data_IF_240858039111
#
_entry.id   IF_240858039111
#
_cell.length_a   1.000
_cell.length_b   1.000
_cell.length_c   1.000
_cell.angle_alpha   90.00
_cell.angle_beta   90.00
_cell.angle_gamma   90.00
#
_symmetry.space_group_name_H-M   'P 1'
#
loop_
_entity.id
_entity.type
_entity.pdbx_description
1 polymer ?
#
# COMPACT_ATOMS: atom_id res chain seq x y z
N UNK A 1 -12.96 28.23 7.95
CA UNK A 1 -13.40 28.27 6.41
C UNK A 1 -12.99 28.49 5.57
N UNK A 2 -11.98 29.73 5.15
CA UNK A 2 -11.35 30.00 4.34
C UNK A 2 -10.20 28.97 3.86
N UNK A 3 -9.44 28.49 4.82
CA UNK A 3 -7.98 27.77 4.43
C UNK A 3 -8.96 26.25 4.23
N UNK A 4 -10.03 26.04 4.22
CA UNK A 4 -10.18 24.54 4.14
C UNK A 4 -11.26 24.57 2.50
N UNK A 5 -11.42 25.98 1.75
CA UNK A 5 -11.65 25.90 0.44
C UNK A 5 -10.05 26.31 -0.27
N UNK A 6 -9.33 26.72 0.21
CA UNK A 6 -7.92 26.99 -0.32
C UNK A 6 -7.31 25.58 -0.72
N UNK A 7 -7.49 24.61 0.15
CA UNK A 7 -7.36 22.85 -0.08
C UNK A 7 -8.10 22.73 -0.69
N UNK A 8 -9.41 22.83 -1.22
CA UNK A 8 -10.34 21.96 -1.95
C UNK A 8 -10.28 23.00 -3.04
N UNK A 9 -9.30 24.22 -3.28
CA UNK A 9 -8.85 24.80 -4.89
C UNK A 9 -7.89 24.21 -5.04
N UNK A 10 -6.79 23.69 -4.28
CA UNK A 10 -5.64 23.03 -4.79
C UNK A 10 -5.49 22.09 -5.51
N UNK A 11 -6.78 20.92 -4.66
CA UNK A 11 -7.16 19.57 -5.03
C UNK A 11 -7.89 19.66 -6.10
N UNK A 12 -8.97 20.58 -6.75
CA UNK A 12 -9.79 20.71 -7.62
C UNK A 12 -9.30 20.96 -8.86
N UNK A 13 -8.09 22.31 -8.31
CA UNK A 13 -7.66 22.64 -10.06
C UNK A 13 -6.03 22.39 -10.07
N UNK A 14 -5.09 21.00 -9.60
CA UNK A 14 -4.40 20.43 -9.60
C UNK A 14 -4.40 19.08 -10.25
N UNK A 15 -5.83 18.43 -10.22
CA UNK A 15 -5.91 17.38 -10.98
C UNK A 15 -6.79 18.04 -12.51
N UNK A 16 -7.07 18.92 -13.21
CA UNK A 16 -7.14 19.04 -13.90
C UNK A 16 -6.20 19.72 -15.40
N UNK A 17 -5.23 19.86 -14.82
CA UNK A 17 -3.98 20.50 -16.11
C UNK A 17 -3.50 18.92 -16.11
N UNK A 18 -3.57 17.52 -15.94
CA UNK A 18 -2.95 16.72 -16.16
C UNK A 18 -3.77 16.02 -17.77
N UNK A 19 -3.71 16.36 -19.08
CA UNK A 19 -4.23 15.96 -19.88
C UNK A 19 -2.92 15.56 -20.61
N UNK A 20 -2.26 14.43 -20.38
CA UNK A 20 -1.06 13.80 -20.84
C UNK A 20 -0.88 11.99 -20.92
N UNK A 21 -2.25 11.64 -20.84
CA UNK A 21 -2.72 10.48 -21.54
C UNK A 21 -3.87 10.74 -23.28
N UNK A 22 -2.50 11.35 -23.97
CA UNK A 22 -3.12 10.50 -25.30
C UNK A 22 -3.11 9.05 -25.55
N UNK A 23 -3.86 8.90 -26.06
CA UNK A 23 -4.18 7.24 -26.40
C UNK A 23 -2.49 6.32 -27.12
N UNK A 24 -2.45 6.26 -25.20
CA UNK A 24 -1.60 4.97 -25.55
C UNK A 24 -1.92 4.01 -25.76
N UNK A 25 -2.02 3.12 -26.89
CA UNK A 25 -2.41 1.55 -27.09
C UNK A 25 -2.75 1.24 -26.03
N UNK A 26 -3.41 0.15 -24.89
CA UNK A 26 -3.17 -0.15 -23.41
C UNK A 26 -1.84 -1.27 -23.80
N UNK A 27 -0.86 -0.93 -22.73
CA UNK A 27 0.20 -1.29 -22.35
C UNK A 27 -0.38 -2.71 -22.36
N UNK A 28 0.28 -3.30 -22.61
CA UNK A 28 0.38 -4.77 -21.70
C UNK A 28 0.67 -5.24 -20.35
N UNK A 29 1.01 -3.84 -19.89
CA UNK A 29 1.31 -4.35 -18.14
C UNK A 29 -0.22 -4.84 -17.43
N UNK A 30 -1.03 -4.76 -18.01
CA UNK A 30 -2.16 -5.09 -17.10
C UNK A 30 -3.19 -5.70 -17.59
N UNK A 31 -2.83 -6.75 -18.85
CA UNK A 31 -3.42 -7.86 -19.53
C UNK A 31 -3.64 -9.09 -18.74
N UNK A 32 -4.86 -9.93 -18.85
CA UNK A 32 -4.29 -11.32 -18.15
C UNK A 32 -3.20 -12.21 -18.49
N UNK A 33 -2.34 -12.72 -17.70
CA UNK A 33 -1.15 -13.42 -17.84
C UNK A 33 -0.41 -12.80 -17.39
N UNK A 34 -0.10 -11.44 -17.07
CA UNK A 34 1.02 -10.34 -16.77
C UNK A 34 1.18 -10.57 -15.25
N UNK A 35 2.60 -10.25 -14.66
CA UNK A 35 3.44 -10.43 -13.75
C UNK A 35 3.35 -8.82 -13.02
N UNK A 36 2.71 -8.17 -11.67
CA UNK A 36 2.88 -7.21 -10.95
C UNK A 36 3.87 -7.46 -10.36
N UNK A 37 4.68 -6.38 -9.80
CA UNK A 37 5.94 -6.13 -8.96
C UNK A 37 5.63 -5.11 -8.02
N UNK A 38 5.99 -4.92 -7.34
CA UNK A 38 5.84 -3.75 -6.40
C UNK A 38 6.01 -3.77 -5.08
N UNK A 39 6.86 -2.49 -4.71
CA UNK A 39 6.87 -1.52 -3.67
C UNK A 39 6.18 -0.45 -3.21
N UNK A 40 5.56 -0.63 -1.94
CA UNK A 40 4.79 0.18 -1.19
C UNK A 40 5.50 0.93 -0.46
N UNK A 41 4.90 2.39 0.00
CA UNK A 41 5.44 2.91 1.63
C UNK A 41 4.08 3.04 2.22
N UNK A 42 4.04 3.18 3.79
CA UNK A 42 3.18 2.95 4.60
C UNK A 42 3.24 4.32 5.58
N UNK A 43 2.95 5.57 5.01
CA UNK A 43 2.55 6.79 5.93
C UNK A 43 1.69 6.73 6.70
N UNK A 44 1.58 7.65 8.15
CA UNK A 44 0.63 7.99 8.45
C UNK A 44 -0.16 7.04 9.50
N UNK A 45 0.01 5.84 9.62
CA UNK A 45 -0.05 4.81 11.16
C UNK A 45 0.79 5.56 12.04
N UNK A 46 0.46 6.51 13.14
CA UNK A 46 0.68 7.01 14.11
C UNK A 46 2.33 7.09 14.62
N UNK A 47 3.04 8.32 14.00
CA UNK A 47 4.37 8.53 14.13
C UNK A 47 5.30 7.69 13.71
N UNK A 48 4.87 6.32 13.88
CA UNK A 48 6.40 5.03 13.74
C UNK A 48 5.17 4.30 13.00
N UNK A 49 5.95 3.51 11.77
CA UNK A 49 5.26 2.15 11.23
C UNK A 49 4.58 1.06 12.64
N UNK A 50 4.70 1.10 13.70
CA UNK A 50 4.12 0.36 14.94
C UNK A 50 2.98 0.42 15.04
N UNK A 51 2.05 1.27 14.18
CA UNK A 51 0.62 1.81 14.48
C UNK A 51 0.03 0.34 13.70
N UNK A 52 0.14 0.04 12.13
CA UNK A 52 0.16 -1.03 11.64
C UNK A 52 1.72 -1.72 11.38
N UNK A 53 1.40 -3.05 12.38
CA UNK A 53 2.73 -3.81 12.52
C UNK A 53 2.53 -4.84 11.48
N UNK A 54 1.63 -4.70 11.06
CA UNK A 54 1.32 -5.50 9.50
C UNK A 54 2.02 -5.06 8.26
N UNK A 55 3.13 -4.58 7.70
CA UNK A 55 3.62 -3.66 7.08
C UNK A 55 4.47 -4.54 6.02
N UNK A 56 3.99 -5.00 4.64
CA UNK A 56 5.28 -5.04 3.46
C UNK A 56 5.63 -4.32 2.96
N UNK A 57 5.69 -2.94 3.71
CA UNK A 57 5.96 -1.73 2.73
C UNK A 57 7.47 -1.76 3.12
N UNK A 58 8.26 -1.04 2.63
CA UNK A 58 9.55 -0.26 3.14
C UNK A 58 9.59 1.15 3.92
N UNK A 59 10.32 1.36 4.83
CA UNK A 59 10.42 2.70 5.62
C UNK A 59 11.04 2.33 6.53
N UNK A 60 11.49 3.84 7.32
CA UNK A 60 12.79 4.07 8.53
C UNK A 60 11.97 5.18 9.11
N UNK A 61 11.98 4.82 10.20
CA UNK A 61 11.90 6.07 11.60
C UNK A 61 12.64 5.43 12.30
N UNK A 62 14.09 7.04 12.77
CA UNK A 62 14.84 7.07 13.84
C UNK A 62 13.86 8.62 15.08
N UNK A 63 14.00 8.28 16.10
CA UNK A 63 13.63 9.10 17.15
C UNK A 63 14.43 9.18 18.42
N UNK A 64 14.94 9.22 18.84
CA UNK A 64 15.33 9.88 20.19
C UNK A 64 16.45 8.27 20.61
N UNK A 65 17.49 7.29 19.60
CA UNK A 65 18.03 6.81 19.45
C UNK A 65 17.42 5.33 19.69
N UNK A 66 16.38 5.39 19.05
CA UNK A 66 15.34 4.59 19.13
C UNK A 66 15.07 4.30 17.06
N UNK A 67 15.83 3.23 16.34
CA UNK A 67 15.45 2.78 14.98
C UNK A 67 14.23 1.66 14.76
N UNK A 68 13.28 1.72 13.87
CA UNK A 68 12.50 1.08 13.75
C UNK A 68 12.15 1.59 11.78
N UNK A 69 12.37 0.01 11.07
CA UNK A 69 12.88 0.10 9.79
C UNK A 69 12.00 -1.24 9.08
N UNK A 70 11.31 -1.32 8.19
CA UNK A 70 10.42 -1.99 7.45
C UNK A 70 11.05 -2.31 5.89
N UNK A 71 11.10 -3.56 5.38
CA UNK A 71 11.18 -3.64 4.02
C UNK A 71 10.45 -5.09 3.43
N UNK A 72 9.63 -4.68 2.54
CA UNK A 72 8.97 -5.68 1.91
C UNK A 72 8.42 -5.06 0.58
N UNK A 73 7.83 -6.54 -0.18
CA UNK A 73 7.81 -6.31 -1.34
C UNK A 73 6.38 -7.34 -1.75
N UNK A 74 5.95 -6.84 -3.09
CA UNK A 74 4.38 -7.27 -3.14
C UNK A 74 4.76 -8.00 -4.34
N UNK A 75 4.27 -8.99 -4.97
CA UNK A 75 4.01 -9.84 -6.33
C UNK A 75 2.69 -10.12 -6.80
N UNK A 76 2.33 -9.98 -7.93
CA UNK A 76 0.45 -10.14 -8.44
C UNK A 76 0.69 -10.94 -9.41
N UNK A 77 -0.20 -11.81 -10.11
CA UNK A 77 -0.79 -11.95 -11.64
C UNK A 77 -2.09 -11.53 -11.89
N UNK A 78 -1.91 -10.87 -12.81
CA UNK A 78 -3.22 -10.85 -13.78
C UNK A 78 -3.92 -11.53 -13.88
N UNK A 79 -5.30 -12.23 -13.05
CA UNK A 79 -5.69 -13.67 -13.52
C UNK A 79 -7.14 -13.40 -14.53
N UNK A 80 -7.06 -11.69 -14.62
CA UNK A 80 -8.11 -11.12 -15.91
C UNK A 80 -7.36 -9.98 -16.09
N UNK A 81 -8.03 -9.30 -17.52
CA UNK A 81 -7.61 -7.69 -17.66
C UNK A 81 -7.80 -6.89 -16.73
N UNK A 82 -6.92 -6.06 -16.32
CA UNK A 82 -7.00 -5.27 -14.87
C UNK A 82 -6.82 -5.48 -13.50
N UNK A 83 -6.91 -6.79 -13.14
CA UNK A 83 -7.47 -7.72 -12.02
C UNK A 83 -5.97 -8.57 -11.99
N UNK A 84 -5.73 -8.34 -10.91
CA UNK A 84 -4.46 -8.97 -9.87
C UNK A 84 -4.59 -9.83 -9.07
N UNK A 85 -4.24 -11.56 -8.46
CA UNK A 85 -3.86 -11.59 -7.83
C UNK A 85 -2.81 -11.47 -6.29
N UNK A 86 -2.44 -11.01 -5.73
CA UNK A 86 -1.32 -10.17 -5.06
C UNK A 86 -0.95 -11.00 -3.65
N UNK A 87 0.18 -11.40 -3.40
CA UNK A 87 0.91 -12.23 -2.49
C UNK A 87 2.49 -11.02 -1.75
N UNK A 88 2.20 -10.46 -0.82
CA UNK A 88 3.57 -9.89 0.21
C UNK A 88 4.43 -10.39 1.05
N UNK A 89 5.34 -9.97 1.15
CA UNK A 89 5.88 -10.54 2.34
C UNK A 89 6.52 -9.66 2.86
N UNK A 90 7.00 -9.05 4.19
CA UNK A 90 8.20 -7.85 4.32
C UNK A 90 8.67 -8.53 6.05
N UNK A 91 9.21 -7.94 6.07
CA UNK A 91 10.64 -7.71 7.73
C UNK A 91 10.49 -6.47 8.02
N UNK A 92 10.18 -6.69 9.50
CA UNK A 92 10.33 -5.10 9.88
C UNK A 92 10.97 -5.73 11.30
N UNK A 93 11.88 -4.34 12.08
CA UNK A 93 12.46 -4.34 12.82
C UNK A 93 12.13 -3.14 13.90
N UNK A 94 12.15 -3.37 14.90
CA UNK A 94 11.63 -2.48 16.13
C UNK A 94 12.48 -2.43 17.18
N UNK A 95 13.84 -2.14 16.90
CA UNK A 95 14.87 -1.86 17.44
C UNK A 95 15.19 -3.07 18.70
N UNK A 96 15.72 -3.98 18.71
CA UNK A 96 15.76 -5.21 19.56
C UNK A 96 14.91 -6.32 19.25
N UNK A 97 13.85 -6.30 18.53
CA UNK A 97 12.87 -7.21 17.98
C UNK A 97 12.23 -6.95 16.55
N UNK A 98 11.94 -8.67 16.89
CA UNK A 98 11.47 -8.26 14.78
C UNK A 98 10.44 -9.22 14.55
N UNK A 99 9.79 -9.02 13.10
CA UNK A 99 8.14 -9.61 12.92
C UNK A 99 8.55 -9.70 11.16
N UNK A 100 7.88 -10.85 10.71
CA UNK A 100 8.04 -11.65 9.52
C UNK A 100 6.05 -11.09 9.17
N UNK A 101 5.79 -9.86 8.45
CA UNK A 101 4.61 -9.64 7.72
C UNK A 101 4.00 -10.65 6.17
N UNK A 102 2.78 -10.97 6.49
CA UNK A 102 2.57 -11.61 4.82
C UNK A 102 1.23 -10.91 4.77
N UNK A 103 1.22 -10.83 3.12
CA UNK A 103 -0.19 -10.23 2.84
C UNK A 103 -0.65 -10.81 2.02
N UNK A 104 -2.07 -11.26 1.60
CA UNK A 104 -2.77 -11.55 0.51
C UNK A 104 -4.30 -10.87 0.26
N UNK A 105 -3.80 -10.75 -0.92
CA UNK A 105 -5.14 -9.75 -1.37
C UNK A 105 -5.50 -9.84 -2.79
N UNK A 106 -5.84 -8.97 -3.15
CA UNK A 106 -6.34 -8.88 -5.19
C UNK A 106 -6.39 -7.16 -5.10
N UNK A 107 -6.19 -7.19 -6.41
CA UNK A 107 -5.96 -5.69 -6.94
C UNK A 107 -6.64 -4.98 -8.39
N UNK A 108 -7.67 -4.63 -8.18
CA UNK A 108 -7.97 -3.94 -9.79
C UNK A 108 -8.10 -2.48 -10.08
N UNK A 109 -7.86 -2.85 -11.42
CA UNK A 109 -7.77 -1.22 -11.96
C UNK A 109 -8.63 -1.05 -12.12
N UNK A 110 -10.08 0.11 -11.61
CA UNK A 110 -11.08 0.54 -12.42
C UNK A 110 -10.59 1.47 -13.59
N UNK A 111 -11.35 1.60 -14.73
CA UNK A 111 -11.24 2.19 -15.75
C UNK A 111 -9.46 1.74 -16.13
N UNK A 112 -8.57 1.17 -16.29
CA UNK A 112 -7.18 0.92 -16.40
C UNK A 112 -5.69 1.93 -15.54
N UNK A 113 -7.23 2.85 -14.43
CA UNK A 113 -6.04 4.11 -14.29
C UNK A 113 -6.32 4.19 -12.42
N UNK A 114 -7.47 3.69 -11.95
CA UNK A 114 -7.48 3.87 -10.64
C UNK A 114 -7.88 2.82 -9.74
N UNK A 115 -6.32 2.06 -9.08
CA UNK A 115 -6.38 0.81 -8.75
C UNK A 115 -7.02 1.19 -7.23
N UNK A 116 -7.48 -0.31 -6.88
CA UNK A 116 -8.84 -0.49 -5.88
C UNK A 116 -8.43 -2.21 -5.39
N UNK A 117 -7.68 -2.31 -4.09
CA UNK A 117 -7.03 -3.11 -3.51
C UNK A 117 -7.83 -3.72 -2.08
N UNK A 118 -8.30 -5.00 -2.27
CA UNK A 118 -8.40 -5.80 -0.97
C UNK A 118 -7.23 -6.53 -0.36
N UNK A 119 -6.85 -6.74 1.11
CA UNK A 119 -6.44 -7.95 1.19
C UNK A 119 -6.67 -8.25 2.96
N UNK A 120 -6.03 -9.58 3.11
CA UNK A 120 -6.01 -9.75 4.56
C UNK A 120 -4.13 -9.46 4.74
N UNK A 121 -3.74 -9.01 5.54
CA UNK A 121 -2.41 -8.82 5.81
C UNK A 121 -2.20 -8.52 7.62
N UNK A 122 -1.12 -10.03 8.13
CA UNK A 122 -0.91 -10.35 9.31
C UNK A 122 0.49 -10.68 9.04
N UNK A 123 1.03 -10.87 10.70
CA UNK A 123 2.61 -10.80 11.02
C UNK A 123 2.83 -11.40 12.62
N UNK A 124 3.85 -12.38 12.10
CA UNK A 124 4.07 -12.85 13.80
C UNK A 124 5.46 -12.66 14.26
N UNK A 125 5.84 -12.83 15.26
CA UNK A 125 7.32 -12.03 16.31
C UNK A 125 6.77 -11.91 17.38
N UNK A 126 7.34 -13.21 18.35
CA UNK A 126 7.00 -13.44 19.65
C UNK A 126 7.48 -12.35 20.39
N UNK A 127 8.32 -11.91 20.20
CA UNK A 127 9.10 -10.88 21.13
C UNK A 127 8.26 -9.64 20.70
N UNK A 128 7.47 -9.25 19.56
CA UNK A 128 6.90 -7.75 19.00
C UNK A 128 5.44 -7.83 19.61
N UNK A 129 4.52 -9.62 19.60
CA UNK A 129 3.54 -9.35 19.76
C UNK A 129 2.77 -10.52 21.07
N UNK A 130 3.85 -11.22 21.68
CA UNK A 130 3.25 -11.84 22.60
C UNK A 130 2.08 -13.17 22.27
N UNK A 131 1.40 -13.09 23.05
CA UNK A 131 0.42 -14.53 22.20
C UNK A 131 -0.27 -13.78 21.34
N UNK A 132 -0.55 -12.44 21.19
CA UNK A 132 -1.77 -12.10 20.47
C UNK A 132 -1.20 -11.15 19.03
N UNK A 133 -0.95 -11.71 17.81
CA UNK A 133 -0.91 -11.65 16.38
C UNK A 133 -1.86 -10.50 15.61
N UNK A 134 -1.19 -9.64 14.99
CA UNK A 134 -1.97 -8.47 14.11
C UNK A 134 -2.39 -9.49 13.27
N UNK A 135 -3.65 -8.88 12.96
CA UNK A 135 -4.70 -9.49 11.51
C UNK A 135 -5.52 -8.37 11.10
N UNK A 136 -4.99 -7.67 9.73
CA UNK A 136 -6.00 -6.63 9.40
C UNK A 136 -6.54 -7.34 8.05
N UNK A 137 -7.81 -6.61 7.86
CA UNK A 137 -8.53 -6.36 6.18
C UNK A 137 -8.09 -5.07 6.30
N UNK A 138 -7.36 -4.70 5.01
CA UNK A 138 -6.30 -3.68 4.00
C UNK A 138 -7.74 -3.62 2.89
N UNK A 139 -8.29 -2.35 2.50
CA UNK A 139 -8.52 -1.53 2.07
C UNK A 139 -8.29 -0.42 1.39
N UNK A 140 -7.96 -0.09 -0.15
CA UNK A 140 -7.02 0.64 -0.83
C UNK A 140 -7.77 1.67 -1.93
N UNK A 141 -7.73 2.64 -2.00
CA UNK A 141 -7.62 3.07 -3.43
C UNK A 141 -6.79 4.15 -3.75
N UNK A 142 -6.12 4.16 -5.03
CA UNK A 142 -5.39 4.98 -5.60
C UNK A 142 -5.48 5.62 -7.05
N UNK A 143 -4.31 6.08 -7.82
CA UNK A 143 -4.16 6.52 -9.21
C UNK A 143 -3.03 5.86 -9.37
N UNK A 144 -3.01 4.62 -10.72
CA UNK A 144 -2.01 4.42 -11.09
C UNK A 144 -1.47 5.67 -12.45
N UNK A 145 -0.48 5.94 -12.07
CA UNK A 145 0.32 7.23 -12.61
C UNK A 145 1.77 6.45 -14.02
N UNK A 146 1.31 5.77 -14.47
CA UNK A 146 2.23 5.18 -15.32
C UNK A 146 3.28 6.42 -16.31
N UNK A 147 4.48 5.99 -15.90
CA UNK A 147 5.58 7.28 -16.08
C UNK A 147 6.26 6.51 -17.30
N UNK A 148 6.12 5.12 -17.49
CA UNK A 148 6.68 4.47 -18.61
C UNK A 148 5.22 3.22 -18.85
N UNK A 149 5.45 2.36 -20.02
CA UNK A 149 4.20 1.71 -20.57
C UNK A 149 4.68 0.57 -19.56
N UNK A 150 5.55 0.08 -18.65
CA UNK A 150 5.67 -0.69 -17.83
C UNK A 150 5.85 -0.61 -16.20
N UNK A 151 5.90 0.62 -16.18
CA UNK A 151 6.11 1.48 -13.92
C UNK A 151 5.31 2.20 -14.21
N UNK A 152 4.46 2.28 -12.79
CA UNK A 152 3.54 2.91 -12.71
C UNK A 152 3.58 3.50 -11.28
N UNK A 153 3.70 4.65 -10.82
CA UNK A 153 3.59 5.52 -9.44
C UNK A 153 2.33 5.42 -9.07
N UNK A 154 1.96 5.28 -7.88
CA UNK A 154 0.72 5.08 -7.16
C UNK A 154 0.53 5.52 -6.00
N UNK A 155 0.50 6.79 -5.89
CA UNK A 155 -0.51 7.30 -4.93
C UNK A 155 -1.40 6.57 -4.34
N UNK A 156 -1.91 6.69 -3.10
CA UNK A 156 -2.86 5.74 -2.36
C UNK A 156 -3.37 6.46 -1.12
N UNK A 157 -4.61 5.85 -0.79
CA UNK A 157 -5.13 6.01 0.50
C UNK A 157 -5.47 4.32 1.01
N UNK A 158 -5.36 4.18 2.07
CA UNK A 158 -5.50 2.80 2.74
C UNK A 158 -6.09 3.23 3.84
N UNK A 159 -7.03 2.20 4.06
CA UNK A 159 -7.73 1.99 5.67
C UNK A 159 -7.50 0.60 6.02
N UNK A 160 -6.90 0.08 7.78
CA UNK A 160 -6.99 -1.18 8.02
C UNK A 160 -7.71 -1.27 8.86
N UNK A 161 -8.90 -2.52 8.83
CA UNK A 161 -9.63 -3.21 9.88
C UNK A 161 -9.09 -4.20 10.63
N UNK A 162 -8.74 -3.82 11.99
CA UNK A 162 -8.22 -4.62 12.83
C UNK A 162 -9.68 -6.05 12.62
N UNK A 163 -8.93 -7.69 12.16
CA UNK A 163 -9.63 -8.44 12.18
C UNK A 163 -9.66 -9.26 14.08
N UNK A 164 -8.28 -8.97 14.21
CA UNK A 164 -7.75 -9.28 15.75
C UNK A 164 -8.27 -8.70 16.92
N UNK A 165 -8.98 -8.47 17.49
CA UNK A 165 -9.84 -7.34 18.74
C UNK A 165 -9.02 -7.47 19.69
N UNK A 166 -8.10 -8.61 19.88
CA UNK A 166 -7.30 -8.71 21.16
C UNK A 166 -5.97 -8.37 21.23
N UNK A 167 -5.59 -8.14 20.00
CA UNK A 167 -4.64 -7.30 19.42
C UNK A 167 -4.93 -5.67 19.93
N UNK A 168 -6.05 -5.55 18.74
CA UNK A 168 -6.42 -3.78 18.84
C UNK A 168 -8.02 -3.85 17.99
N UNK A 169 -8.82 -3.31 18.73
CA UNK A 169 -9.85 -2.51 17.84
C UNK A 169 -9.76 -1.62 17.51
N UNK A 170 -8.79 -0.33 17.51
CA UNK A 170 -8.48 0.80 16.37
C UNK A 170 -8.48 0.48 15.03
N UNK A 171 -8.75 1.27 13.80
CA UNK A 171 -8.04 0.65 12.42
C UNK A 171 -7.45 2.14 12.11
N UNK A 172 -6.99 1.73 11.06
CA UNK A 172 -5.44 2.66 11.08
C UNK A 172 -5.77 3.45 9.34
N UNK A 173 -5.47 4.61 9.12
CA UNK A 173 -6.00 5.20 8.20
C UNK A 173 -4.03 5.75 7.38
N UNK A 174 -4.08 4.82 6.62
CA UNK A 174 -2.44 5.58 5.79
C UNK A 174 -2.40 6.12 4.38
N UNK A 175 -1.48 6.73 4.10
CA UNK A 175 -0.98 7.19 2.56
C UNK A 175 0.41 6.17 2.54
N UNK A 176 -0.26 5.85 1.04
CA UNK A 176 1.09 5.20 0.20
C UNK A 176 1.20 5.57 -0.97
N UNK A 177 2.79 5.32 -1.14
CA UNK A 177 2.93 5.38 -2.76
C UNK A 177 3.66 4.14 -2.97
N UNK A 178 2.94 3.17 -4.03
CA UNK A 178 3.59 2.32 -4.82
C UNK A 178 4.26 2.66 -5.51
N UNK A 179 4.89 1.33 -5.81
CA UNK A 179 6.00 1.69 -7.10
C UNK A 179 5.75 -0.01 -7.67
N UNK A 180 5.18 0.69 -9.50
CA UNK A 180 4.22 -0.97 -9.73
C UNK A 180 5.37 -1.47 -10.85
N UNK A 181 6.12 -2.48 -11.38
CA UNK A 181 6.58 -2.65 -12.13
C UNK A 181 5.36 -4.04 -13.15
N UNK A 182 5.51 -3.66 -14.51
CA UNK A 182 4.45 -4.67 -14.47
C UNK A 182 4.93 -5.43 -15.93
N UNK A 183 5.04 -6.34 -16.17
CA UNK A 183 5.95 -7.85 -16.75
C UNK A 183 4.91 -8.81 -17.91
#
# INVERSE_FOLDING_TARGET
>A
MKKLLLMAAVAVFGFTNVNAQEDKESSNALTEGSWLVEANTGFGGGATSAAHRSNTSFGLTAVDGVTIWSIGGEAGYFIKDDLALKVGLGYNDFDGASTFTYKLGAKYYVASQFPVQIDVTGASGDDVFGEESPLWLGIQGGYAWFVADNISIEPGLRYNLSLNEDFTDEGVLELNIGFALHF
#
